data_IF_999281323248
#
_entry.id   IF_999281323248
#
_cell.length_a   1.000
_cell.length_b   1.000
_cell.length_c   1.000
_cell.angle_alpha   90.00
_cell.angle_beta   90.00
_cell.angle_gamma   90.00
#
_symmetry.space_group_name_H-M   'P 1'
#
loop_
_entity.id
_entity.type
_entity.pdbx_description
1 polymer ?
#
# COMPACT_ATOMS: atom_id res chain seq x y z
N UNK A 1 -4.55 4.69 -17.20
CA UNK A 1 -3.50 5.44 -16.67
C UNK A 1 -3.07 4.07 -16.12
N UNK A 2 -2.63 3.33 -16.50
CA UNK A 2 -1.38 2.12 -15.75
C UNK A 2 -1.68 2.04 -14.03
N UNK A 3 -2.00 1.00 -13.14
CA UNK A 3 -1.83 1.23 -11.78
C UNK A 3 -0.58 1.66 -11.32
N UNK A 4 0.73 1.08 -11.84
CA UNK A 4 1.97 1.32 -11.42
C UNK A 4 2.13 3.06 -11.55
N UNK A 5 2.02 3.50 -12.30
CA UNK A 5 1.92 5.11 -13.07
C UNK A 5 1.21 5.70 -12.10
N UNK A 6 0.10 5.10 -11.26
CA UNK A 6 -0.86 5.91 -9.99
C UNK A 6 -0.24 6.14 -9.19
N UNK A 7 0.48 4.38 -8.42
CA UNK A 7 1.23 4.26 -7.13
C UNK A 7 2.57 5.08 -7.25
N UNK A 8 3.30 5.04 -8.19
CA UNK A 8 4.43 5.92 -8.28
C UNK A 8 4.00 7.67 -8.10
N UNK A 9 2.86 8.19 -8.60
CA UNK A 9 2.57 9.40 -7.90
C UNK A 9 2.38 9.45 -6.70
N UNK A 10 1.47 8.61 -5.97
CA UNK A 10 1.39 8.39 -4.42
C UNK A 10 2.86 8.88 -3.85
N UNK A 11 3.71 7.76 -4.60
CA UNK A 11 5.27 7.57 -3.69
C UNK A 11 6.14 8.79 -4.00
N UNK A 12 5.50 9.43 -4.67
CA UNK A 12 6.34 10.55 -5.18
C UNK A 12 5.92 11.70 -4.09
N UNK A 13 4.86 12.14 -4.01
CA UNK A 13 3.54 12.69 -2.86
C UNK A 13 4.96 12.16 -1.57
N UNK A 14 4.65 10.63 -1.22
CA UNK A 14 5.36 10.04 0.14
C UNK A 14 6.63 10.90 0.44
N UNK A 15 6.99 10.49 -1.01
CA UNK A 15 8.88 11.69 -0.82
C UNK A 15 8.92 12.53 -0.95
N UNK A 16 7.98 13.09 -0.78
CA UNK A 16 8.34 15.10 -0.81
C UNK A 16 7.86 15.36 0.59
N UNK A 17 7.09 14.66 1.04
CA UNK A 17 6.34 14.77 3.11
C UNK A 17 7.90 13.92 3.53
N UNK A 18 8.43 13.36 3.18
CA UNK A 18 9.90 12.96 3.94
C UNK A 18 10.50 13.71 3.56
N UNK A 19 10.75 15.31 3.08
CA UNK A 19 11.30 16.36 2.93
C UNK A 19 11.28 16.99 4.39
N UNK A 20 9.77 17.04 4.78
CA UNK A 20 9.02 17.97 5.60
C UNK A 20 10.37 18.13 7.31
N UNK A 21 10.61 18.54 8.40
CA UNK A 21 11.51 18.88 9.20
C UNK A 21 10.62 17.82 10.00
N UNK A 22 11.59 16.53 10.89
CA UNK A 22 11.18 15.68 11.81
C UNK A 22 9.95 14.29 11.06
N UNK A 23 10.12 14.68 9.91
CA UNK A 23 9.07 13.17 8.76
C UNK A 23 10.34 12.14 8.93
N UNK A 24 9.56 11.08 9.39
CA UNK A 24 10.40 9.40 9.34
C UNK A 24 9.93 8.89 8.01
N UNK A 25 10.33 7.99 7.66
CA UNK A 25 9.67 6.61 6.82
C UNK A 25 8.68 6.17 7.44
N UNK A 26 8.93 6.19 8.66
CA UNK A 26 7.56 5.39 9.46
C UNK A 26 6.49 6.38 9.44
N UNK A 27 6.67 7.44 10.15
CA UNK A 27 5.57 8.62 9.63
C UNK A 27 5.01 8.22 8.52
N UNK A 28 5.52 8.94 7.65
CA UNK A 28 5.18 9.17 6.21
C UNK A 28 4.35 7.71 5.67
N UNK A 29 4.75 6.62 6.40
CA UNK A 29 4.00 5.37 5.73
C UNK A 29 2.99 5.07 6.94
N UNK A 30 2.63 5.64 7.51
CA UNK A 30 1.56 5.71 8.68
C UNK A 30 0.30 6.62 8.19
N UNK A 31 0.70 7.44 7.72
CA UNK A 31 0.19 8.31 7.05
C UNK A 31 -0.53 8.16 5.82
N UNK A 32 0.34 7.61 4.89
CA UNK A 32 -0.06 7.07 3.51
C UNK A 32 -0.72 5.52 3.42
N UNK A 33 -1.23 4.73 4.89
CA UNK A 33 -1.67 3.32 4.98
C UNK A 33 -3.17 4.06 5.38
N UNK A 34 -3.16 5.13 6.34
CA UNK A 34 -4.66 5.55 6.57
C UNK A 34 -5.13 6.35 5.53
N UNK A 35 -4.36 6.98 4.71
CA UNK A 35 -4.87 7.93 3.20
C UNK A 35 -5.57 6.89 2.73
N UNK A 36 -4.58 5.40 2.17
CA UNK A 36 -5.25 4.46 1.06
C UNK A 36 -7.08 3.95 1.97
N UNK A 37 -6.40 3.61 3.40
CA UNK A 37 -7.90 3.08 3.93
C UNK A 37 -9.16 4.14 3.87
N UNK A 38 -8.58 5.47 4.03
CA UNK A 38 -9.98 6.55 3.60
C UNK A 38 -10.49 6.14 2.56
N UNK A 39 -9.33 6.87 1.26
CA UNK A 39 -9.91 6.33 -0.07
C UNK A 39 -10.80 5.30 -0.27
N UNK A 40 -10.29 3.72 0.00
CA UNK A 40 -11.01 2.25 -0.25
C UNK A 40 -12.30 2.46 0.65
N UNK A 41 -12.27 3.04 2.17
CA UNK A 41 -13.86 3.28 2.96
C UNK A 41 -14.56 4.01 1.86
N UNK A 42 -14.07 5.38 1.12
CA UNK A 42 -14.89 5.83 0.18
C UNK A 42 -15.23 5.24 -1.21
N UNK A 43 -14.38 4.08 -1.42
CA UNK A 43 -15.02 3.41 -2.49
C UNK A 43 -16.07 2.70 -2.39
N UNK A 44 -15.87 1.73 -1.75
CA UNK A 44 -16.87 0.98 -0.65
C UNK A 44 -17.80 1.79 -0.66
N UNK A 45 -18.16 2.88 -0.29
CA UNK A 45 -19.54 3.90 0.51
C UNK A 45 -20.30 4.16 -1.04
N UNK A 46 -19.06 4.51 -2.12
CA UNK A 46 -19.21 5.59 -3.28
C UNK A 46 -20.43 3.46 -4.40
N UNK A 47 -19.68 2.51 -4.18
CA UNK A 47 -20.40 1.07 -4.83
C UNK A 47 -21.18 0.30 -3.99
N UNK A 48 -21.68 0.65 -3.19
CA UNK A 48 -22.46 0.16 -2.53
C UNK A 48 -24.40 0.91 -1.52
N UNK A 49 -25.18 0.59 -1.73
CA UNK A 49 -26.76 1.27 -1.62
C UNK A 49 -26.80 1.18 -0.38
N UNK A 50 -25.96 -0.01 0.31
CA UNK A 50 -26.12 -0.61 1.93
C UNK A 50 -24.75 -0.39 2.49
N UNK A 51 -23.57 0.27 2.82
CA UNK A 51 -22.57 0.30 3.01
C UNK A 51 -22.64 -0.31 4.37
N UNK A 52 -23.71 -0.32 5.59
CA UNK A 52 -23.63 -0.98 6.95
C UNK A 52 -23.82 -2.20 6.59
N UNK A 53 -24.45 -3.13 5.72
CA UNK A 53 -24.34 -4.26 4.87
C UNK A 53 -23.07 -4.96 4.43
N UNK A 54 -22.78 -3.90 3.86
CA UNK A 54 -21.03 -4.52 2.86
C UNK A 54 -20.21 -4.44 3.47
N UNK A 55 -20.05 -3.37 4.96
CA UNK A 55 -18.80 -3.54 5.57
C UNK A 55 -17.62 -4.44 6.02
N UNK A 56 -18.33 -5.37 6.22
CA UNK A 56 -17.65 -6.67 6.90
C UNK A 56 -16.94 -7.45 5.55
N UNK A 57 -17.63 -7.53 4.41
CA UNK A 57 -16.80 -7.80 2.53
C UNK A 57 -16.07 -6.94 2.40
N UNK A 58 -16.60 -5.72 2.84
CA UNK A 58 -15.44 -4.53 2.43
C UNK A 58 -13.99 -4.57 3.11
N UNK A 59 -13.90 -4.91 4.34
CA UNK A 59 -12.99 -4.82 4.99
C UNK A 59 -12.13 -6.04 4.86
N UNK A 60 -12.43 -7.27 4.79
CA UNK A 60 -11.75 -8.32 4.15
C UNK A 60 -11.37 -8.70 2.56
N UNK A 61 -12.11 -8.09 2.01
CA UNK A 61 -11.46 -8.06 0.04
C UNK A 61 -10.58 -6.68 0.35
N UNK A 62 -10.25 -5.54 1.18
CA UNK A 62 -9.36 -4.66 1.09
C UNK A 62 -8.54 -5.12 1.79
N UNK A 63 -8.73 -5.84 2.64
CA UNK A 63 -7.18 -6.30 4.09
C UNK A 63 -6.36 -7.63 3.05
N UNK A 64 -7.21 -8.52 2.15
CA UNK A 64 -6.83 -9.28 1.41
C UNK A 64 -5.87 -9.10 0.23
N UNK A 65 -6.36 -7.52 -0.44
CA UNK A 65 -5.39 -7.38 -1.72
C UNK A 65 -4.41 -6.80 -0.87
N UNK A 66 -4.65 -5.74 0.31
CA UNK A 66 -3.40 -5.07 0.76
C UNK A 66 -2.48 -6.06 1.39
N UNK A 67 -2.79 -7.09 1.73
CA UNK A 67 -1.75 -8.49 2.30
C UNK A 67 -0.94 -8.61 0.77
N UNK A 68 -1.42 -8.96 -0.26
CA UNK A 68 -1.01 -9.82 -1.45
C UNK A 68 -0.22 -8.43 -2.20
N UNK A 69 -0.19 -7.29 -1.75
CA UNK A 69 0.57 -6.63 -2.61
C UNK A 69 1.46 -6.38 -1.33
N UNK A 70 1.52 -6.28 -0.64
CA UNK A 70 2.64 -6.41 0.42
C UNK A 70 3.44 -7.44 0.62
N UNK A 71 2.57 -8.47 0.56
CA UNK A 71 3.69 -9.78 0.27
C UNK A 71 4.92 -9.76 -1.08
N UNK A 72 3.81 -9.37 -2.13
CA UNK A 72 4.53 -9.30 -3.15
C UNK A 72 5.87 -8.46 -3.54
N UNK A 73 5.44 -7.53 -2.69
CA UNK A 73 6.61 -6.03 -2.38
C UNK A 73 7.54 -6.98 -1.72
N UNK A 74 7.68 -7.75 -0.46
CA UNK A 74 8.50 -8.22 0.19
C UNK A 74 9.52 -9.20 -0.28
N UNK A 75 8.78 -10.32 -1.27
CA UNK A 75 9.07 -10.91 -1.88
C UNK A 75 10.44 -10.52 -2.83
N UNK A 76 10.04 -9.45 -3.52
CA UNK A 76 11.06 -8.92 -4.44
C UNK A 76 12.48 -8.55 -3.30
N UNK A 77 11.92 -7.67 -2.21
CA UNK A 77 13.39 -7.32 -1.55
C UNK A 77 13.71 -8.47 -0.94
N UNK A 78 13.46 -9.45 -0.42
CA UNK A 78 13.92 -11.10 -0.47
C UNK A 78 14.88 -11.40 -1.50
N UNK A 79 14.32 -11.50 -2.78
CA UNK A 79 15.01 -11.67 -3.92
C UNK A 79 16.18 -10.92 -4.24
N UNK A 80 16.04 -9.76 -4.17
CA UNK A 80 17.23 -8.51 -4.22
C UNK A 80 18.58 -8.70 -3.21
N UNK A 81 17.88 -8.82 -1.66
CA UNK A 81 18.83 -9.52 -0.56
C UNK A 81 19.64 -10.88 -1.61
N UNK A 82 18.87 -11.95 -1.48
CA UNK A 82 19.76 -13.31 -1.75
C UNK A 82 20.41 -12.80 -2.85
N UNK A 83 20.55 -12.01 -4.09
CA UNK A 83 21.16 -11.87 -5.04
C UNK A 83 22.16 -10.80 -4.74
N UNK A 84 22.42 -9.97 -3.76
CA UNK A 84 23.50 -9.24 -3.25
C UNK A 84 24.11 -9.53 -2.14
N UNK A 85 23.75 -10.84 -1.56
CA UNK A 85 24.79 -11.94 -0.99
C UNK A 85 25.10 -12.81 -1.39
N UNK A 86 25.30 -13.35 -2.74
CA UNK A 86 25.90 -13.82 -3.04
C UNK A 86 25.08 -15.19 -3.18
N UNK A 87 24.04 -15.57 -2.66
CA UNK A 87 22.94 -16.55 -1.83
C UNK A 87 22.21 -17.06 -3.23
N UNK A 88 22.35 -17.15 -4.76
CA UNK A 88 21.88 -17.94 -5.43
C UNK A 88 22.19 -19.47 -5.16
N UNK A 89 20.79 -19.81 -4.46
CA UNK A 89 20.64 -21.42 -4.56
C UNK A 89 20.20 -21.98 -5.69
N UNK A 90 20.78 -22.69 -6.43
CA UNK A 90 20.71 -23.82 -7.38
C UNK A 90 19.24 -24.50 -7.57
#
# INVERSE_FOLDING_TARGET
>A
MELFNMADRFIAVANELLKEDEATVGHVSVALRYAAARFSAHEAAHGSPDIAADKEKALEWYSSQFQNMVSENLDQYISLTKQNSGLVTE
#
